data_IF_812237547363
#
_entry.id   IF_812237547363
#
_cell.length_a   1.000
_cell.length_b   1.000
_cell.length_c   1.000
_cell.angle_alpha   90.00
_cell.angle_beta   90.00
_cell.angle_gamma   90.00
#
_symmetry.space_group_name_H-M   'P 1'
#
loop_
_entity.id
_entity.type
_entity.pdbx_description
1 polymer ?
#
# COMPACT_ATOMS: atom_id res chain seq x y z
N UNK A 1 4.88 0.34 7.83
CA UNK A 1 5.10 -0.75 6.62
C UNK A 1 5.14 -1.62 6.55
N UNK A 2 5.86 -2.26 7.73
CA UNK A 2 6.49 -3.31 7.88
C UNK A 2 5.73 -4.89 8.07
N UNK A 3 4.91 -4.05 8.76
CA UNK A 3 3.75 -4.86 9.40
C UNK A 3 3.02 -5.47 8.26
N UNK A 4 3.05 -4.96 7.29
CA UNK A 4 1.97 -5.29 5.95
C UNK A 4 2.20 -6.63 5.25
N UNK A 5 1.08 -7.14 5.51
CA UNK A 5 1.86 -8.83 4.89
C UNK A 5 1.55 -8.56 3.60
N UNK A 6 3.04 -8.91 2.53
CA UNK A 6 3.40 -9.04 0.74
C UNK A 6 4.34 -7.81 1.28
N UNK A 7 4.05 -6.86 1.51
CA UNK A 7 5.24 -5.53 1.92
C UNK A 7 6.55 -5.60 1.78
N UNK A 8 7.33 -6.50 1.70
CA UNK A 8 8.91 -6.34 1.83
C UNK A 8 9.18 -5.01 1.26
N UNK A 9 10.78 -5.33 1.83
CA UNK A 9 11.47 -3.93 1.67
C UNK A 9 11.55 -3.08 0.40
N UNK A 10 11.42 -4.02 -0.78
CA UNK A 10 11.69 -3.59 -2.43
C UNK A 10 10.05 -2.79 -2.37
N UNK A 11 9.21 -3.14 -2.25
CA UNK A 11 7.84 -2.89 -2.07
C UNK A 11 7.41 -1.40 -1.04
N UNK A 12 7.82 -1.36 -0.05
CA UNK A 12 7.84 -0.45 0.79
C UNK A 12 9.18 0.92 0.33
N UNK A 13 9.92 0.49 -0.26
CA UNK A 13 10.70 1.93 -1.12
C UNK A 13 9.97 2.15 -2.41
N UNK A 14 9.61 1.05 -3.22
CA UNK A 14 8.27 1.49 -4.15
C UNK A 14 7.47 2.43 -3.69
N UNK A 15 6.84 2.64 -2.59
CA UNK A 15 5.71 3.59 -2.44
C UNK A 15 6.18 4.37 -1.99
N UNK A 16 7.02 4.46 -1.09
CA UNK A 16 7.68 6.02 -0.44
C UNK A 16 8.18 6.41 -1.78
N UNK A 17 8.32 5.96 -2.73
CA UNK A 17 9.15 6.70 -4.12
C UNK A 17 7.82 7.46 -4.62
N UNK A 18 6.78 6.86 -4.48
CA UNK A 18 5.73 7.06 -5.13
C UNK A 18 5.13 8.55 -4.48
N UNK A 19 4.83 8.20 -3.11
CA UNK A 19 4.05 8.55 -2.25
C UNK A 19 5.10 9.74 -1.25
N UNK A 20 4.92 11.01 -1.24
CA UNK A 20 5.56 11.99 -0.27
C UNK A 20 5.81 10.91 0.93
N UNK A 21 4.96 10.75 1.44
CA UNK A 21 4.33 10.13 3.30
C UNK A 21 3.57 8.89 3.43
N UNK A 22 3.81 8.89 4.56
CA UNK A 22 2.73 7.74 4.83
C UNK A 22 1.52 8.45 4.72
N UNK A 23 1.20 9.19 4.47
CA UNK A 23 -0.14 9.68 5.11
C UNK A 23 -0.80 9.85 3.60
N UNK A 24 0.17 10.60 2.75
CA UNK A 24 -0.33 10.13 1.33
C UNK A 24 -0.16 8.55 0.77
N UNK A 25 0.07 7.59 1.19
CA UNK A 25 -0.25 6.05 0.93
C UNK A 25 -1.38 5.90 2.02
N UNK A 26 -1.40 5.82 2.93
CA UNK A 26 -3.11 6.03 3.64
C UNK A 26 -4.40 6.84 3.00
N UNK A 27 -4.02 7.82 2.13
CA UNK A 27 -5.10 8.44 1.54
C UNK A 27 -5.06 8.02 0.00
N UNK A 28 -4.41 6.73 -0.19
CA UNK A 28 -4.73 6.29 -1.70
C UNK A 28 -5.29 5.33 -2.05
N UNK A 29 -6.21 5.00 -2.93
CA UNK A 29 -7.28 4.10 -2.81
C UNK A 29 -6.50 2.89 -3.63
N UNK A 30 -6.93 1.65 -3.60
CA UNK A 30 -6.01 0.23 -4.15
C UNK A 30 -5.51 0.25 -5.66
N UNK A 31 -6.61 1.55 -6.60
CA UNK A 31 -6.50 1.45 -7.57
C UNK A 31 -5.02 2.65 -7.61
N UNK A 32 -4.86 3.74 -6.99
CA UNK A 32 -3.83 3.89 -6.86
C UNK A 32 -2.36 3.52 -6.60
N UNK A 33 -2.74 2.67 -5.41
CA UNK A 33 -1.55 2.03 -5.57
C UNK A 33 -0.90 0.25 -6.14
N UNK A 34 -1.99 -0.03 -6.56
CA UNK A 34 -1.72 -0.43 -7.88
C UNK A 34 -1.12 0.26 -8.69
N UNK A 35 -0.95 1.33 -9.26
CA UNK A 35 0.10 1.98 -10.46
C UNK A 35 1.77 1.64 -10.15
N UNK A 36 1.64 1.69 -8.85
CA UNK A 36 3.09 1.17 -8.34
C UNK A 36 4.04 0.18 -8.93
N UNK A 37 4.69 0.14 -9.81
CA UNK A 37 5.48 -1.08 -10.66
C UNK A 37 5.56 -1.86 -9.78
N UNK A 38 5.49 -1.77 -8.93
CA UNK A 38 6.36 -2.83 -7.67
C UNK A 38 4.93 -3.86 -6.83
N UNK A 39 4.01 -3.20 -6.82
CA UNK A 39 2.89 -3.50 -6.28
C UNK A 39 1.36 -4.04 -7.31
N UNK A 40 1.73 -5.32 -7.05
CA UNK A 40 0.25 -5.98 -7.90
C UNK A 40 -0.91 -5.95 -7.22
N UNK A 41 -1.99 -5.60 -7.77
CA UNK A 41 -3.27 -5.33 -7.52
C UNK A 41 -3.37 -6.11 -6.05
N UNK A 42 -3.21 -7.48 -6.20
CA UNK A 42 -3.58 -8.10 -4.69
C UNK A 42 -2.88 -7.48 -3.65
N UNK A 43 -1.92 -6.57 -3.99
CA UNK A 43 -0.88 -6.28 -2.76
C UNK A 43 -1.97 -4.97 -2.31
N UNK A 44 -1.85 -4.30 -3.50
CA UNK A 44 -2.64 -2.68 -3.19
C UNK A 44 -3.61 -2.74 -2.12
N UNK A 45 -4.96 -3.96 -2.54
CA UNK A 45 -5.65 -4.37 -1.97
C UNK A 45 -5.35 -4.43 -0.38
N UNK A 46 -4.33 -5.38 -0.18
CA UNK A 46 -3.77 -5.73 1.12
C UNK A 46 -3.86 -4.24 2.21
N UNK A 47 -2.60 -3.57 1.35
CA UNK A 47 -2.41 -2.00 1.82
C UNK A 47 -3.57 -1.10 2.44
N UNK A 48 -4.52 -1.13 1.16
CA UNK A 48 -5.53 -0.53 1.46
C UNK A 48 -6.33 -0.80 2.64
N UNK A 49 -6.32 -2.05 2.99
CA UNK A 49 -7.05 -2.54 3.99
C UNK A 49 -6.61 -2.33 5.57
N UNK A 50 -5.49 -2.52 5.40
CA UNK A 50 -4.11 -2.44 6.42
C UNK A 50 -4.65 -0.99 6.58
N UNK A 51 -4.43 0.13 5.72
CA UNK A 51 -4.58 1.21 6.82
C UNK A 51 -5.99 1.60 7.04
N UNK A 52 -7.12 1.31 6.44
CA UNK A 52 -8.54 1.42 6.30
C UNK A 52 -9.17 0.55 7.65
N UNK A 53 -8.55 -0.32 7.96
CA UNK A 53 -8.79 -1.52 8.79
C UNK A 53 -10.30 -2.12 8.76
N UNK A 54 -10.51 -2.42 7.07
CA UNK A 54 -11.67 -2.73 6.56
C UNK A 54 -12.45 -3.68 6.96
N UNK A 55 -11.80 -4.52 7.80
CA UNK A 55 -12.13 -5.72 8.40
C UNK A 55 -13.51 -5.66 8.88
N UNK A 56 -13.57 -5.23 9.02
CA UNK A 56 -15.38 -5.88 9.47
C UNK A 56 -15.96 -6.05 8.77
N UNK A 57 -15.54 -6.61 9.18
CA UNK A 57 -16.41 -7.36 9.05
C UNK A 57 -16.32 -7.50 9.11
#
# INVERSE_FOLDING_TARGET
LDDIPGVGPARRKALMRHFKSIDDIRSADAAQLSQVPEIPEHIAEEIYSFFHGSVVK
#
